data_IF_899232067435
#
_entry.id   IF_899232067435
#
_cell.length_a   1.000
_cell.length_b   1.000
_cell.length_c   1.000
_cell.angle_alpha   90.00
_cell.angle_beta   90.00
_cell.angle_gamma   90.00
#
_symmetry.space_group_name_H-M   'P 1'
#
loop_
_entity.id
_entity.type
_entity.pdbx_description
1 polymer ?
#
# COMPACT_ATOMS: atom_id res chain seq x y z
N UNK A 1 -4.16 -8.70 12.36
CA UNK A 1 -3.52 -8.39 11.21
C UNK A 1 -3.31 -9.79 11.06
N UNK A 2 -3.28 -10.23 9.81
CA UNK A 2 -2.96 -11.44 8.72
C UNK A 2 -1.25 -10.81 8.38
N UNK A 3 -0.22 -11.84 8.73
CA UNK A 3 0.44 -11.71 8.04
C UNK A 3 1.31 -12.09 6.40
N UNK A 4 1.16 -11.34 5.94
CA UNK A 4 1.04 -11.31 4.23
C UNK A 4 2.26 -11.74 3.77
N UNK A 5 2.72 -12.91 3.06
CA UNK A 5 4.10 -13.17 2.19
C UNK A 5 4.31 -12.31 1.29
N UNK A 6 3.27 -11.45 0.59
CA UNK A 6 3.32 -10.25 0.13
C UNK A 6 3.88 -9.05 0.12
N UNK A 7 4.02 -9.04 1.50
CA UNK A 7 4.70 -7.78 2.44
C UNK A 7 6.70 -8.26 2.07
N UNK A 8 6.83 -8.87 2.61
CA UNK A 8 8.41 -9.29 2.23
C UNK A 8 8.88 -8.82 0.62
N UNK A 9 8.00 -9.39 -0.07
CA UNK A 9 8.08 -8.97 -1.64
C UNK A 9 8.19 -7.48 -1.75
N UNK A 10 7.00 -6.80 -1.29
CA UNK A 10 7.07 -5.42 -1.41
C UNK A 10 8.16 -4.55 -0.93
N UNK A 11 8.53 -4.96 -0.06
CA UNK A 11 10.02 -4.34 0.59
C UNK A 11 10.87 -4.46 0.24
N UNK A 12 11.31 -5.71 -0.34
CA UNK A 12 12.64 -5.98 -1.41
C UNK A 12 12.17 -5.03 -2.58
N UNK A 13 11.07 -5.24 -3.15
CA UNK A 13 10.91 -4.55 -4.71
C UNK A 13 11.54 -2.75 -3.93
N UNK A 14 10.86 -2.26 -3.06
CA UNK A 14 11.09 -0.76 -2.63
C UNK A 14 12.32 -0.38 -2.56
N UNK A 15 13.21 -1.63 -2.30
CA UNK A 15 14.85 -1.28 -1.97
C UNK A 15 15.51 -1.15 -3.46
N UNK A 16 14.44 -1.85 -4.79
CA UNK A 16 14.85 -1.87 -5.91
C UNK A 16 14.82 -0.98 -7.09
N UNK A 17 13.82 -0.76 -6.96
CA UNK A 17 13.04 0.40 -7.89
C UNK A 17 12.49 1.65 -7.06
N UNK A 18 12.44 2.93 -7.71
CA UNK A 18 12.23 4.39 -7.25
C UNK A 18 10.40 4.30 -7.09
N UNK A 19 9.93 3.21 -7.73
CA UNK A 19 8.24 3.35 -8.16
C UNK A 19 8.00 2.31 -8.02
N UNK A 20 7.33 1.55 -7.27
CA UNK A 20 6.67 0.47 -7.23
C UNK A 20 4.62 -0.01 -6.85
N UNK A 21 3.96 -0.18 -7.87
CA UNK A 21 2.93 -0.26 -8.18
C UNK A 21 2.09 -1.61 -7.51
N UNK A 22 1.34 -1.79 -6.27
CA UNK A 22 0.91 -3.07 -5.85
C UNK A 22 -0.42 -2.88 -6.58
N UNK A 23 -0.62 -4.30 -7.23
CA UNK A 23 -1.96 -4.87 -8.08
C UNK A 23 -2.90 -5.63 -7.12
N UNK A 24 -4.26 -5.89 -7.63
CA UNK A 24 -5.09 -6.99 -7.50
C UNK A 24 -6.35 -6.90 -7.50
N UNK A 25 -6.86 -8.09 -6.86
CA UNK A 25 -8.71 -7.84 -7.02
C UNK A 25 -9.14 -6.72 -5.88
N UNK A 26 -10.29 -5.92 -6.48
CA UNK A 26 -11.11 -4.88 -5.15
C UNK A 26 -11.65 -5.82 -4.21
N UNK A 27 -10.96 -4.89 -3.12
CA UNK A 27 -11.37 -5.24 -1.65
C UNK A 27 -10.50 -6.74 -1.30
N UNK A 28 -9.12 -6.82 -1.80
CA UNK A 28 -8.41 -7.89 -1.27
C UNK A 28 -7.71 -7.24 -0.10
N UNK A 29 -7.46 -6.04 0.14
CA UNK A 29 -6.87 -5.28 1.16
C UNK A 29 -5.95 -4.53 1.21
N UNK A 30 -5.11 -4.12 0.10
CA UNK A 30 -4.15 -3.41 -0.35
C UNK A 30 -3.86 -2.03 0.04
N UNK A 31 -4.89 -1.23 0.33
CA UNK A 31 -4.25 -0.14 1.09
C UNK A 31 -4.32 -0.45 2.80
N UNK A 32 -4.91 -1.03 3.07
CA UNK A 32 -4.54 -1.97 4.67
C UNK A 32 -3.30 -2.48 4.65
N UNK A 33 -2.52 -3.23 3.71
CA UNK A 33 -1.10 -3.36 3.54
C UNK A 33 0.04 -2.34 3.46
N UNK A 34 -0.43 -1.61 2.40
CA UNK A 34 0.34 -0.39 2.00
C UNK A 34 0.49 0.52 3.57
N UNK A 35 -0.14 1.09 3.88
CA UNK A 35 -0.43 1.55 5.25
C UNK A 35 0.48 1.13 6.38
N UNK A 36 0.09 -0.21 6.60
CA UNK A 36 1.18 -0.69 7.70
C UNK A 36 2.35 -1.24 7.20
N UNK A 37 2.54 -1.30 5.96
CA UNK A 37 4.23 -1.85 5.78
C UNK A 37 5.01 -0.36 5.33
N UNK A 38 4.17 1.18 5.24
CA UNK A 38 4.88 2.33 5.20
C UNK A 38 4.13 3.42 6.05
N UNK A 39 4.11 3.14 6.95
CA UNK A 39 3.36 4.19 8.44
C UNK A 39 3.91 5.73 8.37
N UNK A 40 5.53 5.21 7.91
CA UNK A 40 6.15 6.64 7.84
C UNK A 40 5.79 7.28 6.63
N UNK A 41 5.55 6.84 5.33
CA UNK A 41 5.07 7.30 4.09
C UNK A 41 4.06 8.13 4.13
N UNK A 42 3.61 9.56 3.40
CA UNK A 42 2.47 10.32 3.18
C UNK A 42 1.37 8.92 2.44
N UNK A 43 0.24 8.99 3.05
CA UNK A 43 -0.71 8.44 2.42
C UNK A 43 -1.36 9.19 1.38
N UNK A 44 -1.54 8.90 0.29
CA UNK A 44 -2.39 9.92 -0.86
C UNK A 44 -3.90 9.15 -1.28
N UNK A 45 -4.49 9.59 -0.90
CA UNK A 45 -5.70 9.09 -2.17
C UNK A 45 -6.00 9.59 -3.09
N UNK A 46 -6.34 9.11 -4.44
CA UNK A 46 -6.70 9.84 -5.82
C UNK A 46 -7.99 9.35 -6.13
N UNK A 47 -8.87 8.35 -4.91
CA UNK A 47 -10.27 8.34 -4.94
C UNK A 47 -11.54 9.65 -5.12
N UNK A 48 -12.16 9.87 -5.75
CA UNK A 48 -12.87 11.08 -5.73
C UNK A 48 -13.87 10.89 -4.60
N UNK A 49 -13.65 11.39 -3.19
CA UNK A 49 -14.31 11.37 -2.19
C UNK A 49 -14.02 13.16 -1.51
N UNK A 50 -14.93 13.36 -1.29
CA UNK A 50 -14.72 14.72 -0.97
C UNK A 50 -14.06 14.89 0.57
N UNK A 51 -12.96 15.94 1.10
CA UNK A 51 -12.01 16.55 1.68
C UNK A 51 -13.46 16.85 2.94
N UNK A 52 -14.45 16.33 3.88
CA UNK A 52 -15.00 17.15 4.38
C UNK A 52 -13.85 17.02 5.97
N UNK A 53 -13.46 18.83 5.81
CA UNK A 53 -12.69 19.23 6.63
C UNK A 53 -13.31 18.79 8.11
#
# INVERSE_FOLDING_TARGET
MIDRDLRNKLLEMVTKYPIVTLTGPRQSGKSTLLKNSFSGYEYVSLEAGYVIY
#
